data_IF_706153369322
#
_entry.id   IF_706153369322
#
_cell.length_a   1.000
_cell.length_b   1.000
_cell.length_c   1.000
_cell.angle_alpha   90.00
_cell.angle_beta   90.00
_cell.angle_gamma   90.00
#
_symmetry.space_group_name_H-M   'P 1'
#
loop_
_entity.id
_entity.type
_entity.pdbx_description
1 polymer ?
#
# COMPACT_ATOMS: atom_id res chain seq x y z
N UNK A 1 17.56 0.78 -13.88
CA UNK A 1 17.26 0.56 -12.99
C UNK A 1 16.76 -0.59 -12.39
N UNK A 2 17.37 -1.59 -11.54
CA UNK A 2 17.40 -2.87 -11.14
C UNK A 2 16.97 -3.35 -10.12
N UNK A 3 15.78 -3.36 -9.79
CA UNK A 3 15.40 -3.83 -8.44
C UNK A 3 15.82 -4.76 -8.23
N UNK A 4 16.54 -4.77 -7.00
CA UNK A 4 17.42 -6.04 -6.68
C UNK A 4 16.78 -7.38 -6.15
N UNK A 5 15.49 -7.77 -6.18
CA UNK A 5 14.99 -8.73 -6.60
C UNK A 5 14.19 -9.24 -7.42
N UNK A 6 14.66 -8.70 -8.71
CA UNK A 6 13.82 -8.69 -10.24
C UNK A 6 11.98 -8.43 -10.12
N UNK A 7 11.82 -8.03 -8.89
CA UNK A 7 10.47 -7.25 -9.39
C UNK A 7 10.03 -6.50 -10.45
N UNK A 8 8.93 -7.26 -11.08
CA UNK A 8 9.02 -6.06 -12.63
C UNK A 8 7.96 -5.12 -12.22
N UNK A 9 7.02 -5.35 -12.04
CA UNK A 9 5.50 -4.71 -11.52
C UNK A 9 4.60 -5.06 -10.63
N UNK A 10 3.88 -4.43 -10.23
CA UNK A 10 3.09 -4.41 -9.02
C UNK A 10 1.74 -3.82 -9.51
N UNK A 11 0.42 -4.35 -9.67
CA UNK A 11 -0.99 -3.94 -10.25
C UNK A 11 -1.40 -3.43 -9.31
N UNK A 12 -1.63 -3.45 -7.94
CA UNK A 12 -2.18 -3.24 -6.74
C UNK A 12 -1.40 -3.81 -5.46
N UNK A 13 -1.12 -2.49 -4.41
CA UNK A 13 -0.22 -2.13 -3.35
C UNK A 13 -1.19 -1.60 -2.35
N UNK A 14 -1.54 -2.63 -1.56
CA UNK A 14 -2.71 -2.18 -0.13
C UNK A 14 -1.47 -1.95 1.20
N UNK A 15 -2.25 -0.63 1.41
CA UNK A 15 -0.94 0.14 2.53
C UNK A 15 -1.95 0.44 3.87
N UNK A 16 -1.44 0.89 5.28
CA UNK A 16 -2.18 1.25 6.22
C UNK A 16 -2.22 2.81 6.24
N UNK A 17 -2.27 3.51 4.94
CA UNK A 17 -2.58 4.83 4.95
C UNK A 17 -1.24 5.70 5.74
N UNK A 18 -0.15 5.31 5.41
CA UNK A 18 1.07 5.61 5.77
C UNK A 18 1.29 7.01 4.63
N UNK A 19 1.62 8.47 5.47
CA UNK A 19 2.14 9.25 4.61
C UNK A 19 3.29 9.21 4.49
N UNK A 20 3.21 9.39 2.86
CA UNK A 20 4.41 9.41 2.00
C UNK A 20 4.30 8.31 1.19
N UNK A 21 3.96 6.96 1.81
CA UNK A 21 3.68 5.80 1.05
C UNK A 21 3.74 5.62 0.15
N UNK A 22 2.26 6.30 -0.68
CA UNK A 22 2.08 6.20 -1.45
C UNK A 22 2.46 6.63 -2.82
N UNK A 23 2.97 7.87 -2.41
CA UNK A 23 4.14 8.47 -2.99
C UNK A 23 5.52 7.76 -3.44
N UNK A 24 5.93 7.09 -2.52
CA UNK A 24 7.04 6.00 -2.60
C UNK A 24 6.58 5.20 -3.59
N UNK A 25 5.32 3.91 -3.53
CA UNK A 25 5.44 3.31 -4.50
C UNK A 25 4.85 3.73 -6.13
N UNK A 26 4.03 5.07 -5.83
CA UNK A 26 4.02 5.68 -7.19
C UNK A 26 5.26 5.86 -7.83
N UNK A 27 5.91 6.67 -7.33
CA UNK A 27 7.99 7.07 -7.52
C UNK A 27 8.29 5.88 -8.23
N UNK A 28 8.28 4.30 -7.51
CA UNK A 28 8.69 3.47 -8.13
C UNK A 28 8.15 2.32 -8.89
N UNK A 29 7.33 2.69 -9.05
CA UNK A 29 6.04 2.16 -9.85
C UNK A 29 4.69 2.53 -10.19
N UNK A 30 5.14 3.15 -11.54
CA UNK A 30 3.87 4.12 -11.36
C UNK A 30 2.31 4.01 -12.02
N UNK A 31 2.51 2.34 -12.32
CA UNK A 31 1.12 1.65 -13.09
C UNK A 31 0.54 1.37 -11.43
N UNK A 32 1.02 1.37 -10.36
CA UNK A 32 0.90 0.37 -9.11
C UNK A 32 -0.25 1.51 -8.93
N UNK A 33 -1.75 0.35 -8.61
CA UNK A 33 -3.10 1.15 -7.38
C UNK A 33 -2.51 0.89 -5.91
N UNK A 34 -2.18 1.98 -5.13
CA UNK A 34 -2.25 1.83 -3.78
C UNK A 34 -3.47 1.73 -2.84
N UNK A 35 -3.98 1.08 -3.04
CA UNK A 35 -5.31 1.13 -1.84
C UNK A 35 -4.98 0.69 -0.12
N UNK A 36 -5.95 1.77 0.66
CA UNK A 36 -5.68 1.48 1.99
C UNK A 36 -6.09 0.16 2.50
N UNK A 37 -5.49 -0.22 3.56
CA UNK A 37 -6.01 -1.86 3.56
C UNK A 37 -7.10 -1.98 4.55
N UNK A 38 -8.64 -2.26 3.95
CA UNK A 38 -8.99 -2.55 4.94
C UNK A 38 -9.25 -3.44 5.85
N UNK A 39 -8.38 -4.73 6.04
CA UNK A 39 -8.06 -5.28 7.43
C UNK A 39 -8.06 -4.76 8.53
N UNK A 40 -6.91 -3.73 8.46
CA UNK A 40 -6.28 -2.50 9.25
C UNK A 40 -7.66 -1.70 9.50
N UNK A 41 -8.69 -0.94 9.06
CA UNK A 41 -10.03 -0.06 8.69
C UNK A 41 -11.03 -1.23 9.77
N UNK A 42 -10.94 -2.39 9.43
CA UNK A 42 -12.02 -3.16 9.86
C UNK A 42 -11.59 -3.66 11.16
N UNK A 43 -10.29 -3.54 11.70
CA UNK A 43 -9.38 -3.92 13.24
C UNK A 43 -9.92 -2.54 13.70
N UNK A 44 -9.24 -1.52 13.51
CA UNK A 44 -9.31 -0.44 14.08
C UNK A 44 -11.28 0.02 14.50
N UNK A 45 -11.76 0.06 13.55
CA UNK A 45 -13.29 0.10 13.99
C UNK A 45 -14.12 -0.91 15.19
N UNK A 46 -13.72 -2.20 15.07
CA UNK A 46 -13.63 -3.19 15.97
C UNK A 46 -13.07 -2.73 17.48
N UNK A 47 -12.28 -1.78 17.31
CA UNK A 47 -11.64 -1.50 18.82
C UNK A 47 -12.61 -0.47 19.06
N UNK A 48 -13.40 0.11 18.17
CA UNK A 48 -14.02 1.60 18.95
C UNK A 48 -15.61 0.87 19.48
N UNK A 49 -15.89 -0.14 18.94
CA UNK A 49 -17.18 -0.52 18.76
C UNK A 49 -16.97 -1.50 20.32
N UNK A 50 -16.49 -1.68 20.98
CA UNK A 50 -16.52 -2.73 22.31
C UNK A 50 -16.31 -1.99 23.15
#
# INVERSE_FOLDING_TARGET
MRFARGTHEILIAVVDGLKGFPEAITAVFPETVAQTCIVHLIRYSMQFAS
#
